data_IF_520022176737
#
_entry.id   IF_520022176737
#
_cell.length_a   1.000
_cell.length_b   1.000
_cell.length_c   1.000
_cell.angle_alpha   90.00
_cell.angle_beta   90.00
_cell.angle_gamma   90.00
#
_symmetry.space_group_name_H-M   'P 1'
#
loop_
_entity.id
_entity.type
_entity.pdbx_description
1 polymer ?
#
# COMPACT_ATOMS: atom_id res chain seq x y z
N UNK A 1 -34.66 -70.29 -19.40
CA UNK A 1 -33.70 -69.27 -18.90
C UNK A 1 -34.19 -68.27 -20.54
N UNK A 2 -33.95 -66.62 -20.25
CA UNK A 2 -33.21 -66.06 -20.53
C UNK A 2 -32.61 -65.30 -19.72
N UNK A 3 -31.36 -65.04 -20.28
CA UNK A 3 -30.38 -64.53 -19.63
C UNK A 3 -30.72 -62.68 -20.19
N UNK A 4 -31.30 -61.71 -19.29
CA UNK A 4 -31.66 -60.18 -19.59
C UNK A 4 -30.37 -59.77 -19.02
N UNK A 5 -28.89 -59.25 -20.40
CA UNK A 5 -28.16 -58.48 -20.43
C UNK A 5 -28.61 -56.75 -20.68
N UNK A 6 -28.64 -56.11 -19.57
CA UNK A 6 -29.07 -54.68 -19.71
C UNK A 6 -27.90 -54.08 -19.02
N UNK A 7 -26.54 -53.69 -19.85
CA UNK A 7 -25.53 -53.33 -18.64
C UNK A 7 -25.55 -52.16 -17.97
N UNK A 8 -25.33 -52.19 -16.81
CA UNK A 8 -24.90 -50.94 -15.42
C UNK A 8 -23.83 -50.91 -15.82
N UNK A 9 -23.68 -49.76 -16.57
CA UNK A 9 -22.24 -49.04 -17.02
C UNK A 9 -22.91 -47.68 -16.73
N UNK A 10 -22.98 -47.39 -15.56
CA UNK A 10 -22.42 -46.08 -14.90
C UNK A 10 -21.28 -45.98 -13.96
N UNK A 11 -20.02 -45.76 -14.73
CA UNK A 11 -18.86 -45.18 -14.21
C UNK A 11 -19.10 -43.76 -13.83
N UNK A 12 -19.23 -43.47 -12.66
CA UNK A 12 -20.00 -42.67 -12.26
C UNK A 12 -18.90 -42.57 -10.71
N UNK A 13 -18.12 -43.31 -10.84
CA UNK A 13 -16.83 -42.94 -9.61
C UNK A 13 -16.26 -42.08 -9.70
N UNK A 14 -16.58 -40.42 -10.17
CA UNK A 14 -15.98 -39.63 -9.59
C UNK A 14 -15.43 -39.33 -8.35
N UNK A 15 -14.29 -38.61 -7.82
CA UNK A 15 -13.86 -39.09 -6.35
C UNK A 15 -15.42 -38.36 -5.36
N UNK A 16 -15.54 -38.84 -4.37
CA UNK A 16 -16.56 -38.58 -3.35
C UNK A 16 -16.66 -37.18 -3.49
N UNK A 17 -18.02 -36.73 -3.26
CA UNK A 17 -18.38 -35.41 -3.18
C UNK A 17 -17.42 -34.67 -1.77
N UNK A 18 -16.49 -33.96 -1.72
CA UNK A 18 -15.58 -33.99 -1.04
C UNK A 18 -16.91 -33.05 0.21
N UNK A 19 -16.06 -33.76 1.44
CA UNK A 19 -17.48 -33.68 2.72
C UNK A 19 -17.65 -32.31 2.66
N UNK A 20 -19.32 -32.39 2.53
CA UNK A 20 -19.89 -30.69 2.46
C UNK A 20 -19.69 -30.19 4.21
N UNK A 21 -19.10 -29.58 4.52
CA UNK A 21 -19.37 -29.50 5.58
C UNK A 21 -20.59 -27.82 5.81
N UNK A 22 -21.34 -28.11 6.79
CA UNK A 22 -22.20 -26.63 6.58
C UNK A 22 -21.35 -25.15 7.00
N UNK A 23 -22.28 -24.66 6.29
CA UNK A 23 -21.60 -23.08 5.94
C UNK A 23 -21.01 -22.58 6.70
N UNK A 24 -21.81 -22.69 7.89
CA UNK A 24 -21.59 -22.20 9.30
C UNK A 24 -21.08 -23.11 10.57
N UNK A 25 -20.02 -24.24 10.14
CA UNK A 25 -19.48 -25.09 10.72
C UNK A 25 -18.19 -24.31 10.91
N UNK A 26 -17.75 -24.42 12.17
CA UNK A 26 -16.15 -23.87 12.72
C UNK A 26 -15.04 -25.24 11.61
N UNK A 27 -14.98 -25.80 11.40
CA UNK A 27 -14.28 -26.52 10.30
C UNK A 27 -14.49 -26.07 8.94
N UNK A 28 -15.66 -25.73 8.76
CA UNK A 28 -15.64 -24.89 7.32
C UNK A 28 -14.73 -23.92 7.76
N UNK A 29 -14.77 -23.11 8.37
CA UNK A 29 -14.50 -21.71 8.32
C UNK A 29 -12.56 -22.03 8.40
N UNK A 30 -12.65 -22.71 9.47
CA UNK A 30 -10.76 -23.44 9.42
C UNK A 30 -10.43 -23.54 7.79
N UNK A 31 -11.19 -24.01 7.11
CA UNK A 31 -10.32 -24.86 5.70
C UNK A 31 -10.57 -23.62 4.76
N UNK A 32 -12.13 -23.00 4.71
CA UNK A 32 -12.45 -22.41 3.53
C UNK A 32 -12.80 -20.91 3.82
N UNK A 33 -12.36 -20.74 4.69
CA UNK A 33 -12.47 -19.22 5.35
C UNK A 33 -14.24 -18.90 5.83
N UNK A 34 -14.29 -17.60 6.59
CA UNK A 34 -15.49 -17.45 7.03
C UNK A 34 -16.35 -16.45 6.29
N UNK A 35 -17.53 -16.95 6.04
CA UNK A 35 -18.58 -16.00 4.80
C UNK A 35 -19.64 -15.68 5.94
N UNK A 36 -18.80 -15.05 7.33
CA UNK A 36 -19.57 -14.40 8.25
C UNK A 36 -19.20 -12.90 7.84
N UNK A 37 -20.42 -11.79 8.12
CA UNK A 37 -19.72 -10.27 7.33
C UNK A 37 -18.67 -9.79 8.60
N UNK A 38 -19.40 -10.13 10.05
CA UNK A 38 -18.48 -9.78 10.83
C UNK A 38 -17.04 -9.90 10.88
N UNK A 39 -16.77 -11.38 10.65
CA UNK A 39 -15.43 -11.67 11.17
C UNK A 39 -14.78 -10.98 9.56
N UNK A 40 -15.56 -11.26 8.14
CA UNK A 40 -14.93 -10.46 7.13
C UNK A 40 -14.57 -9.10 7.43
N UNK A 41 -15.34 -8.34 7.91
CA UNK A 41 -15.20 -7.33 8.50
C UNK A 41 -13.96 -7.02 9.50
N UNK A 42 -14.00 -7.93 10.73
CA UNK A 42 -12.45 -8.03 11.43
C UNK A 42 -11.04 -8.32 10.82
N UNK A 43 -11.53 -9.08 9.68
CA UNK A 43 -10.03 -9.52 8.95
C UNK A 43 -9.87 -8.20 8.22
N UNK A 44 -11.08 -7.53 7.80
CA UNK A 44 -10.21 -6.42 6.65
C UNK A 44 -9.45 -5.13 7.56
N UNK A 45 -9.89 -5.31 9.01
CA UNK A 45 -9.44 -4.46 9.57
C UNK A 45 -8.10 -4.90 10.12
N UNK A 46 -7.83 -5.90 10.48
CA UNK A 46 -6.55 -6.32 10.43
C UNK A 46 -5.11 -6.78 9.06
N UNK A 47 -6.27 -6.55 7.98
CA UNK A 47 -5.34 -6.08 6.79
C UNK A 47 -4.72 -4.28 6.63
N UNK A 48 -5.56 -4.03 7.25
CA UNK A 48 -5.13 -2.37 7.14
C UNK A 48 -4.08 -2.09 8.30
N UNK A 49 -4.34 -2.76 9.35
CA UNK A 49 -3.18 -2.70 10.63
C UNK A 49 -2.13 -3.21 9.90
N UNK A 50 -1.68 -3.92 9.29
CA UNK A 50 -0.74 -5.29 8.71
C UNK A 50 0.62 -3.90 7.81
N UNK A 51 -0.48 -3.59 6.66
CA UNK A 51 -0.45 -2.60 5.93
C UNK A 51 0.59 -1.34 6.78
N UNK A 52 0.04 -0.98 7.59
CA UNK A 52 0.40 0.28 8.59
C UNK A 52 1.83 -0.21 8.72
N UNK A 53 1.79 -1.50 9.35
CA UNK A 53 3.41 -1.84 10.64
C UNK A 53 4.23 -2.14 8.98
N UNK A 54 3.81 -2.73 7.87
CA UNK A 54 4.87 -2.86 6.98
C UNK A 54 5.36 -1.66 6.17
N UNK A 55 4.62 -0.43 5.84
CA UNK A 55 5.08 0.75 5.24
C UNK A 55 6.15 1.74 6.44
N UNK A 56 5.53 1.25 8.05
CA UNK A 56 6.21 1.74 9.20
C UNK A 56 8.07 1.25 9.37
N UNK A 57 7.86 0.00 8.98
CA UNK A 57 8.80 -1.05 9.20
C UNK A 57 9.46 -0.53 8.05
N UNK A 58 8.97 -0.34 6.76
CA UNK A 58 9.86 -0.19 5.53
C UNK A 58 10.68 1.44 5.44
N UNK A 59 9.71 2.33 5.91
CA UNK A 59 10.39 3.48 6.47
C UNK A 59 11.99 3.56 7.80
N UNK A 60 11.54 2.54 8.79
CA UNK A 60 12.80 2.40 9.43
C UNK A 60 13.97 1.64 8.64
N UNK A 61 14.01 0.86 7.86
CA UNK A 61 14.74 0.26 7.25
C UNK A 61 15.17 1.21 6.09
N UNK A 62 14.67 2.63 5.93
CA UNK A 62 15.78 3.34 4.98
C UNK A 62 16.36 4.44 5.81
N UNK A 63 15.15 4.73 6.96
CA UNK A 63 16.44 5.74 7.89
C UNK A 63 17.58 4.79 8.58
N UNK A 64 17.46 3.60 8.84
CA UNK A 64 18.47 3.03 9.19
C UNK A 64 19.50 2.25 8.53
N UNK A 65 19.84 2.36 7.18
CA UNK A 65 20.21 2.46 6.25
C UNK A 65 21.40 3.59 5.97
N UNK A 66 22.48 3.46 6.77
CA UNK A 66 24.07 4.41 6.54
C UNK A 66 23.61 4.77 4.64
N UNK A 67 23.65 6.10 4.72
CA UNK A 67 24.12 6.30 3.01
C UNK A 67 25.30 5.61 2.61
N UNK A 68 25.29 4.69 1.31
CA UNK A 68 26.36 4.30 1.22
C UNK A 68 27.01 5.58 0.50
N UNK A 69 28.61 5.33 0.66
CA UNK A 69 29.31 6.21 -0.27
C UNK A 69 29.12 6.46 -1.49
N UNK A 70 28.31 7.90 -1.49
CA UNK A 70 28.59 8.61 -2.47
C UNK A 70 29.62 8.21 -3.96
N UNK A 71 29.08 7.11 -4.76
CA UNK A 71 30.35 6.82 -5.90
C UNK A 71 30.85 8.41 -6.63
N UNK A 72 31.72 8.66 -6.25
CA UNK A 72 32.34 9.92 -7.46
C UNK A 72 31.47 9.46 -8.81
N UNK A 73 31.46 10.51 -9.56
CA UNK A 73 31.05 10.89 -10.87
C UNK A 73 32.34 9.92 -11.64
N UNK A 74 31.90 8.80 -12.64
CA UNK A 74 33.30 8.62 -13.56
C UNK A 74 33.32 8.72 -13.97
N UNK A 75 34.19 10.60 -14.23
CA UNK A 75 34.26 11.14 -15.34
C UNK A 75 35.01 12.56 -14.45
N UNK A 76 36.29 12.89 -14.31
CA UNK A 76 36.48 14.35 -13.89
C UNK A 76 36.87 14.69 -15.46
N UNK A 77 36.20 15.58 -16.36
CA UNK A 77 36.75 16.18 -17.18
C UNK A 77 38.01 17.44 -16.96
N UNK A 78 39.08 16.98 -17.42
CA UNK A 78 40.14 17.85 -16.82
C UNK A 78 39.83 19.06 -17.60
N UNK A 79 39.97 20.19 -16.68
CA UNK A 79 40.18 21.46 -17.41
C UNK A 79 41.33 22.07 -17.76
N UNK A 80 41.13 21.57 -19.18
CA UNK A 80 42.27 22.19 -20.16
C UNK A 80 42.17 24.12 -19.69
N UNK A 81 43.40 24.61 -19.47
CA UNK A 81 43.95 25.75 -19.28
C UNK A 81 43.71 26.69 -20.25
N UNK A 82 42.82 26.59 -21.38
CA UNK A 82 42.98 27.56 -22.16
C UNK A 82 41.36 27.97 -22.23
N UNK A 83 40.58 28.40 -21.52
CA UNK A 83 39.18 28.92 -21.66
C UNK A 83 39.32 30.07 -21.25
N UNK A 84 40.13 31.05 -20.66
CA UNK A 84 40.26 32.13 -20.24
C UNK A 84 40.13 33.22 -21.98
N UNK A 85 40.54 32.94 -22.84
CA UNK A 85 40.29 33.39 -24.16
C UNK A 85 38.72 33.23 -25.10
N UNK A 86 38.40 32.51 -24.37
CA UNK A 86 36.67 31.87 -25.22
C UNK A 86 35.79 32.92 -24.80
N UNK A 87 34.98 33.54 -25.70
CA UNK A 87 33.73 34.06 -25.07
C UNK A 87 32.59 32.63 -24.49
N UNK A 88 31.64 32.91 -23.65
CA UNK A 88 31.27 31.92 -22.95
C UNK A 88 30.30 31.28 -24.54
N UNK A 89 29.66 30.37 -24.26
CA UNK A 89 29.20 29.91 -25.35
C UNK A 89 27.75 30.30 -25.16
N UNK A 90 26.97 31.32 -25.82
CA UNK A 90 25.87 31.86 -25.84
C UNK A 90 24.84 30.93 -26.29
N UNK A 91 24.28 30.23 -24.67
CA UNK A 91 22.91 29.56 -24.65
C UNK A 91 21.58 30.43 -25.11
N UNK A 92 20.92 29.84 -25.77
CA UNK A 92 19.88 30.43 -26.27
C UNK A 92 18.81 30.27 -25.02
N UNK A 93 17.87 31.50 -25.11
CA UNK A 93 17.22 31.43 -23.68
C UNK A 93 15.90 30.40 -23.44
N UNK A 94 16.03 29.39 -22.72
CA UNK A 94 14.96 28.94 -22.28
C UNK A 94 13.72 29.30 -22.26
N UNK A 95 12.44 28.90 -23.04
CA UNK A 95 11.16 29.57 -23.13
C UNK A 95 10.91 29.83 -21.71
N UNK A 96 10.25 30.46 -21.31
CA UNK A 96 9.37 30.70 -19.69
C UNK A 96 8.86 29.08 -20.04
N UNK A 97 8.83 28.54 -18.81
CA UNK A 97 7.45 27.53 -18.27
C UNK A 97 6.17 28.08 -18.26
N UNK A 98 5.38 27.11 -18.90
CA UNK A 98 4.09 27.92 -19.46
C UNK A 98 3.38 27.60 -18.08
N UNK A 99 2.34 28.76 -18.16
CA UNK A 99 2.17 29.75 -16.93
C UNK A 99 0.85 28.75 -16.06
N UNK A 100 0.70 27.57 -16.36
CA UNK A 100 0.00 26.65 -16.09
C UNK A 100 0.92 25.78 -14.60
N UNK A 101 2.11 25.78 -15.03
CA UNK A 101 2.77 25.57 -13.73
C UNK A 101 2.82 26.13 -12.81
N UNK A 102 1.97 26.68 -11.90
CA UNK A 102 1.95 27.52 -10.78
C UNK A 102 1.89 26.22 -9.65
N UNK A 103 2.25 25.45 -8.83
CA UNK A 103 2.46 25.22 -7.82
C UNK A 103 0.95 26.13 -6.51
N UNK A 104 0.33 26.35 -7.33
CA UNK A 104 -0.84 26.79 -6.87
C UNK A 104 -1.76 26.06 -5.83
N UNK A 105 -1.18 26.97 -4.28
CA UNK A 105 -1.43 26.03 -3.25
C UNK A 105 -2.55 26.59 -3.10
N UNK A 106 -3.91 25.76 -3.50
CA UNK A 106 -4.90 26.00 -4.02
C UNK A 106 -6.15 25.85 -2.27
N UNK A 107 -7.17 27.14 -2.67
CA UNK A 107 -7.77 26.71 -1.37
C UNK A 107 -8.25 25.14 -0.77
N UNK A 108 -8.11 24.59 -1.69
CA UNK A 108 -8.31 23.14 -0.93
C UNK A 108 -7.30 22.23 -0.86
N UNK A 109 -6.40 22.55 -0.63
CA UNK A 109 -4.99 21.98 -0.14
C UNK A 109 -5.01 22.41 1.32
N UNK A 110 -4.85 23.72 1.72
CA UNK A 110 -5.58 24.96 2.89
C UNK A 110 -6.52 23.86 3.60
N UNK A 111 -7.83 23.61 2.98
CA UNK A 111 -9.22 23.40 3.43
C UNK A 111 -8.33 21.55 3.79
N UNK A 112 -7.74 21.05 3.16
CA UNK A 112 -7.49 19.71 3.70
C UNK A 112 -6.80 19.55 4.81
N UNK A 113 -5.33 20.36 4.78
CA UNK A 113 -4.90 20.64 5.98
C UNK A 113 -5.47 21.32 7.35
N UNK A 114 -6.09 22.11 6.87
CA UNK A 114 -7.43 22.84 8.18
C UNK A 114 -8.24 21.71 8.91
N UNK A 115 -8.54 20.91 7.65
CA UNK A 115 -9.48 19.49 8.19
C UNK A 115 -8.82 18.50 9.20
N UNK A 116 -7.69 18.38 8.67
CA UNK A 116 -6.76 17.07 9.05
C UNK A 116 -6.24 17.70 10.50
N UNK A 117 -6.06 18.83 10.56
CA UNK A 117 -5.65 19.53 11.91
C UNK A 117 -6.88 19.46 12.87
N UNK A 118 -8.27 19.72 12.56
CA UNK A 118 -9.13 19.45 13.35
C UNK A 118 -9.87 18.53 13.84
N UNK A 119 -8.98 17.09 13.13
CA UNK A 119 -9.18 16.34 13.16
C UNK A 119 -8.63 15.37 14.42
N UNK A 120 -7.21 15.78 14.25
CA UNK A 120 -6.24 15.73 15.03
C UNK A 120 -6.07 15.99 16.06
N UNK A 121 -6.99 17.51 16.55
CA UNK A 121 -7.21 18.00 17.78
C UNK A 121 -8.74 17.32 18.61
N UNK A 122 -9.33 16.69 17.54
CA UNK A 122 -10.41 16.42 18.26
C UNK A 122 -10.06 14.83 18.81
N UNK A 123 -9.03 14.01 18.43
CA UNK A 123 -8.72 12.85 18.79
C UNK A 123 -7.63 13.24 19.44
N UNK A 124 -7.46 14.16 19.93
CA UNK A 124 -6.10 14.60 21.27
C UNK A 124 -7.06 14.82 22.79
N UNK A 125 -8.11 15.53 22.04
CA UNK A 125 -9.05 15.93 23.10
C UNK A 125 -9.86 14.57 23.35
N UNK A 126 -10.15 13.67 22.66
CA UNK A 126 -10.83 12.87 23.26
C UNK A 126 -9.96 11.59 24.18
N UNK A 127 -8.58 11.86 23.80
CA UNK A 127 -7.55 10.40 23.99
C UNK A 127 -6.98 11.44 25.23
N UNK A 128 -7.54 12.73 25.78
CA UNK A 128 -7.68 13.27 27.01
C UNK A 128 -8.94 13.06 27.59
N UNK A 129 -9.66 12.97 27.36
CA UNK A 129 -10.57 12.59 28.42
C UNK A 129 -11.22 11.51 28.80
N UNK A 130 -10.24 9.88 27.56
CA UNK A 130 -10.64 9.25 28.09
C UNK A 130 -9.20 8.73 29.28
N UNK A 131 -8.25 9.63 29.10
CA UNK A 131 -7.15 9.47 30.17
C UNK A 131 -7.51 9.96 31.44
N UNK A 132 -8.27 10.80 31.52
CA UNK A 132 -9.24 11.30 33.39
C UNK A 132 -9.36 10.46 33.73
N UNK A 133 -9.26 9.44 34.67
CA UNK A 133 -10.29 8.48 35.85
C UNK A 133 -11.26 9.18 36.18
N UNK A 134 -12.08 8.51 36.25
CA UNK A 134 -13.39 8.90 36.69
C UNK A 134 -13.29 8.62 38.64
N UNK A 135 -13.32 9.59 39.48
CA UNK A 135 -12.81 10.14 40.96
C UNK A 135 -14.31 9.90 41.23
#
# INVERSE_FOLDING_TARGET
>A
MPIDKRGGNALTAGPDPRVQFPAGSRDHAAIFGTQDEDELALAGQERAIDEQRMRLQALERLFNQTPGPRAAPPGTIPLSRSSADQPPPSMPKLAPAPAGSRLDGTMDARRQVDAMQRKVDGMLRNANTLSTPSR
#
